data_IF_995559380372
#
_entry.id   IF_995559380372
#
_cell.length_a   1.000
_cell.length_b   1.000
_cell.length_c   1.000
_cell.angle_alpha   90.00
_cell.angle_beta   90.00
_cell.angle_gamma   90.00
#
_symmetry.space_group_name_H-M   'P 1'
#
loop_
_entity.id
_entity.type
_entity.pdbx_description
1 polymer ?
#
# COMPACT_ATOMS: atom_id res chain seq x y z
N UNK A 1 -7.23 5.91 20.32
CA UNK A 1 -7.00 3.80 19.55
C UNK A 1 -6.31 3.34 20.82
N UNK A 2 -6.83 2.13 20.75
CA UNK A 2 -6.20 0.94 21.24
C UNK A 2 -5.17 -0.08 20.48
N UNK A 3 -4.09 0.16 21.14
CA UNK A 3 -3.17 -0.53 20.67
C UNK A 3 -2.84 -1.85 19.67
N UNK A 4 -3.36 -2.48 20.54
CA UNK A 4 -4.42 -4.00 19.55
C UNK A 4 -4.78 -3.62 18.30
N UNK A 5 -5.55 -2.26 18.02
CA UNK A 5 -6.10 -2.20 16.76
C UNK A 5 -5.59 -1.53 15.55
N UNK A 6 -4.53 -0.96 16.08
CA UNK A 6 -3.16 0.06 15.89
C UNK A 6 -2.51 -0.98 14.69
N UNK A 7 -2.45 -2.02 15.69
CA UNK A 7 -1.36 -3.34 15.24
C UNK A 7 -2.00 -4.25 13.94
N UNK A 8 -3.53 -4.49 14.27
CA UNK A 8 -3.97 -5.08 13.00
C UNK A 8 -4.07 -4.46 12.35
N UNK A 9 -4.66 -2.71 11.80
CA UNK A 9 -4.67 -1.95 10.58
C UNK A 9 -3.24 -2.03 10.30
N UNK A 10 -2.32 -1.62 11.09
CA UNK A 10 -0.33 -1.67 10.14
C UNK A 10 -0.40 -3.15 9.43
N UNK A 11 -0.93 -4.00 9.96
CA UNK A 11 -0.36 -5.27 9.79
C UNK A 11 -1.32 -5.48 8.13
N UNK A 12 -2.82 -5.14 7.92
CA UNK A 12 -3.41 -4.65 6.94
C UNK A 12 -2.95 -4.07 5.75
N UNK A 13 -2.23 -2.97 5.97
CA UNK A 13 -1.48 -1.82 5.18
C UNK A 13 -0.49 -2.87 4.61
N UNK A 14 0.29 -3.20 5.33
CA UNK A 14 1.83 -3.80 4.96
C UNK A 14 1.38 -5.60 4.12
N UNK A 15 0.09 -6.02 4.46
CA UNK A 15 -0.11 -7.47 4.31
C UNK A 15 -0.13 -7.38 2.25
N UNK A 16 0.57 -8.69 1.93
CA UNK A 16 0.14 -8.52 0.67
C UNK A 16 -1.19 -7.95 -0.15
N UNK A 17 -2.57 -8.17 0.17
CA UNK A 17 -3.56 -7.98 -0.47
C UNK A 17 -3.51 -9.11 -1.28
N UNK A 18 -3.13 -9.98 -0.88
CA UNK A 18 -3.59 -11.43 -2.27
C UNK A 18 -4.86 -11.91 -2.18
N UNK A 19 -5.49 -12.62 -2.99
CA UNK A 19 -6.62 -13.51 -2.80
C UNK A 19 -6.23 -14.74 -1.66
N UNK A 20 -4.76 -15.03 -1.60
CA UNK A 20 -4.88 -16.04 -0.04
C UNK A 20 -5.24 -15.80 1.12
N UNK A 21 -4.49 -14.23 1.02
CA UNK A 21 -4.95 -13.62 2.17
C UNK A 21 -5.36 -12.28 2.13
N UNK A 22 -6.64 -12.47 1.83
CA UNK A 22 -7.29 -10.92 1.71
C UNK A 22 -7.50 -9.79 3.19
N UNK A 23 -7.97 -8.27 2.39
CA UNK A 23 -8.23 -7.51 3.29
C UNK A 23 -9.20 -8.19 4.34
N UNK A 24 -9.29 -8.21 5.81
CA UNK A 24 -9.61 -8.46 7.14
C UNK A 24 -10.67 -7.11 7.70
N UNK A 25 -10.02 -6.38 7.65
CA UNK A 25 -10.56 -5.24 7.87
C UNK A 25 -11.39 -4.39 6.78
N UNK A 26 -12.38 -3.36 6.88
CA UNK A 26 -12.56 -2.39 5.93
C UNK A 26 -11.92 -1.84 5.44
N UNK A 27 -11.95 -1.42 3.85
CA UNK A 27 -10.86 -0.52 3.40
C UNK A 27 -10.99 0.92 3.25
N UNK A 28 -10.40 1.60 3.64
CA UNK A 28 -10.27 3.36 3.83
C UNK A 28 -9.24 3.60 2.20
N UNK A 29 -9.15 5.01 2.68
CA UNK A 29 -8.02 6.00 2.31
C UNK A 29 -6.81 5.08 2.40
N UNK A 30 -6.08 5.17 3.39
CA UNK A 30 -4.40 4.16 3.54
C UNK A 30 -4.29 3.14 2.93
N UNK A 31 -5.50 2.49 2.52
CA UNK A 31 -5.27 0.76 1.72
C UNK A 31 -5.44 1.53 0.20
N UNK A 32 -5.87 2.80 -0.28
CA UNK A 32 -5.90 3.31 -1.28
C UNK A 32 -4.44 3.06 -1.42
N UNK A 33 -4.28 4.03 -0.95
CA UNK A 33 -2.48 4.31 -0.79
C UNK A 33 -1.41 2.92 -0.67
N UNK A 34 -1.99 2.04 -0.20
CA UNK A 34 -1.09 0.80 0.00
C UNK A 34 -1.52 0.01 -1.49
N UNK A 35 -2.40 0.09 -1.79
CA UNK A 35 -2.81 -0.32 -3.47
C UNK A 35 -1.69 0.39 -4.40
N UNK A 36 -1.90 1.35 -4.65
CA UNK A 36 -0.93 2.57 -5.35
C UNK A 36 0.43 1.91 -5.17
N UNK A 37 0.92 1.75 -3.95
CA UNK A 37 2.63 1.56 -3.86
C UNK A 37 3.01 0.16 -4.47
N UNK A 38 1.87 -1.05 -4.31
CA UNK A 38 1.97 -2.10 -4.89
C UNK A 38 2.10 -1.91 -6.49
N UNK A 39 0.86 -1.50 -6.97
CA UNK A 39 1.44 -1.11 -8.29
C UNK A 39 2.43 -0.57 -8.50
N UNK A 40 3.08 0.36 -7.94
CA UNK A 40 4.55 1.11 -8.48
C UNK A 40 5.65 -0.50 -7.89
N UNK A 41 5.84 -1.04 -6.89
CA UNK A 41 6.48 -1.94 -6.65
C UNK A 41 6.50 -3.04 -7.74
N UNK A 42 5.34 -3.27 -8.30
CA UNK A 42 5.27 -4.47 -9.32
C UNK A 42 4.97 -4.25 -10.58
N UNK A 43 5.36 -2.82 -10.89
CA UNK A 43 5.53 -2.58 -12.05
C UNK A 43 5.73 -3.57 -13.52
N UNK A 44 7.41 -4.24 -13.56
CA UNK A 44 7.43 -4.73 -14.23
C UNK A 44 6.57 -6.37 -14.10
N UNK A 45 6.00 -6.12 -13.30
CA UNK A 45 4.81 -7.85 -13.47
C UNK A 45 3.34 -7.20 -13.61
N UNK A 46 2.93 -7.42 -15.33
CA UNK A 46 1.67 -6.73 -15.82
C UNK A 46 0.93 -7.41 -14.84
N UNK A 47 0.82 -8.98 -14.76
CA UNK A 47 -0.28 -9.78 -13.84
C UNK A 47 -0.94 -8.94 -12.42
N UNK A 48 0.29 -8.78 -12.01
CA UNK A 48 0.10 -7.78 -10.57
C UNK A 48 -0.03 -6.55 -10.66
N UNK A 49 0.11 -6.00 -11.64
CA UNK A 49 -0.35 -4.32 -12.39
C UNK A 49 -2.01 -4.40 -12.53
N UNK A 50 -1.90 -5.68 -12.79
CA UNK A 50 -3.84 -5.44 -13.54
C UNK A 50 -4.34 -5.81 -12.29
N UNK A 51 -3.94 -6.83 -11.38
CA UNK A 51 -4.44 -7.18 -10.14
C UNK A 51 -4.70 -6.31 -9.30
N UNK A 52 -3.86 -4.95 -9.02
CA UNK A 52 -3.76 -3.94 -7.64
C UNK A 52 -4.33 -2.64 -8.72
N UNK A 53 -4.27 -2.78 -10.09
CA UNK A 53 -4.93 -1.58 -10.38
C UNK A 53 -6.64 -1.96 -10.11
N UNK A 54 -6.67 -2.72 -10.52
CA UNK A 54 -8.66 -3.08 -10.54
C UNK A 54 -9.10 -3.00 -8.92
N UNK A 55 -8.30 -3.59 -8.37
CA UNK A 55 -8.52 -3.47 -6.42
C UNK A 55 -8.28 -2.08 -6.37
N UNK A 56 -7.45 -1.17 -6.71
CA UNK A 56 -7.08 0.55 -6.51
C UNK A 56 -8.38 1.18 -7.65
N UNK A 57 -8.96 1.07 -8.42
CA UNK A 57 -9.64 1.33 -9.16
C UNK A 57 -10.99 1.09 -8.27
N UNK A 58 -11.43 -0.40 -7.65
CA UNK A 58 -12.98 0.03 -7.31
C UNK A 58 -12.85 0.17 -5.93
N UNK A 59 -12.06 0.36 -5.36
CA UNK A 59 -11.86 0.97 -4.12
C UNK A 59 -11.71 2.43 -4.17
N UNK A 60 -11.32 3.37 -5.56
CA UNK A 60 -10.98 5.01 -5.69
C UNK A 60 -12.82 5.03 -5.96
N UNK A 61 -13.71 4.18 -6.38
CA UNK A 61 -15.09 4.29 -6.57
C UNK A 61 -15.92 4.58 -5.51
N UNK A 62 -15.53 3.12 -4.55
CA UNK A 62 -16.51 3.25 -3.39
C UNK A 62 -15.81 4.49 -2.41
N UNK A 63 -14.66 5.25 -2.91
CA UNK A 63 -14.64 6.02 -1.68
C UNK A 63 -14.83 7.79 -2.44
N UNK A 64 -15.11 7.73 -3.55
CA UNK A 64 -15.54 9.28 -4.31
C UNK A 64 -14.82 9.55 -5.23
N UNK A 65 -13.43 9.02 -5.36
CA UNK A 65 -12.24 9.32 -6.33
C UNK A 65 -12.08 9.51 -7.13
N UNK A 66 -12.91 8.63 -8.13
CA UNK A 66 -13.48 7.90 -9.18
C UNK A 66 -13.01 9.44 -10.59
N UNK A 67 -13.94 10.45 -9.81
CA UNK A 67 -14.05 11.59 -10.83
C UNK A 67 -12.75 12.76 -10.18
N UNK A 68 -11.88 12.63 -8.88
CA UNK A 68 -10.90 13.33 -8.55
C UNK A 68 -9.31 13.04 -9.09
N UNK A 69 -8.54 13.94 -8.74
CA UNK A 69 -7.26 13.86 -9.73
C UNK A 69 -6.58 12.59 -9.39
N UNK A 70 -7.17 11.94 -7.62
CA UNK A 70 -6.67 10.61 -7.51
C UNK A 70 -7.16 9.20 -8.15
N UNK A 71 -8.20 9.17 -8.42
CA UNK A 71 -8.95 8.30 -9.34
C UNK A 71 -8.36 8.35 -10.87
N UNK A 72 -7.79 9.42 -11.09
CA UNK A 72 -7.49 9.70 -12.63
C UNK A 72 -5.91 8.94 -12.56
N UNK A 73 -5.52 8.55 -11.54
CA UNK A 73 -3.84 8.30 -11.48
C UNK A 73 -3.49 7.10 -12.04
N UNK A 74 -4.87 5.97 -11.24
CA UNK A 74 -4.49 4.64 -11.99
C UNK A 74 -4.70 4.62 -13.56
N UNK A 75 -5.29 5.53 -14.04
CA UNK A 75 -5.72 5.52 -15.78
C UNK A 75 -4.42 6.59 -16.18
N UNK A 76 -3.84 7.11 -16.17
CA UNK A 76 -3.39 8.28 -16.91
C UNK A 76 -1.82 8.36 -16.35
N UNK A 77 -1.14 7.58 -15.19
CA UNK A 77 -0.16 7.42 -14.50
C UNK A 77 0.87 5.95 -14.79
N UNK A 78 1.72 5.66 -15.21
CA UNK A 78 2.58 4.72 -15.60
C UNK A 78 2.76 4.01 -14.46
N UNK A 79 2.49 2.51 -14.48
CA UNK A 79 3.27 1.39 -13.26
C UNK A 79 4.43 2.24 -12.53
N UNK A 80 5.02 2.49 -11.42
CA UNK A 80 5.92 2.81 -11.05
C UNK A 80 6.41 4.49 -10.56
N UNK A 81 5.52 5.22 -11.06
CA UNK A 81 5.60 5.98 -10.96
C UNK A 81 4.21 7.01 -10.30
N UNK A 82 3.29 6.12 -10.14
CA UNK A 82 1.94 6.27 -8.93
C UNK A 82 2.18 7.08 -7.90
N UNK A 83 2.96 6.54 -7.22
CA UNK A 83 3.43 7.51 -5.57
C UNK A 83 4.30 8.73 -5.82
N UNK A 84 5.05 8.78 -6.91
CA UNK A 84 5.48 10.16 -7.13
C UNK A 84 4.53 11.26 -7.40
N UNK A 85 3.69 10.72 -8.48
CA UNK A 85 2.50 11.50 -8.91
C UNK A 85 1.79 11.98 -8.19
N UNK A 86 1.47 11.25 -6.57
CA UNK A 86 0.07 11.57 -5.91
C UNK A 86 0.90 13.39 -5.51
N UNK A 87 2.30 13.78 -5.15
CA UNK A 87 2.38 15.18 -5.27
C UNK A 87 1.67 16.18 -6.53
N UNK A 88 1.56 15.36 -7.79
CA UNK A 88 1.18 16.34 -8.57
C UNK A 88 -0.40 16.42 -8.29
N UNK A 89 -0.90 15.21 -7.70
CA UNK A 89 -2.73 15.63 -7.86
C UNK A 89 -3.19 17.14 -7.57
N UNK A 90 -4.62 17.42 -8.52
CA UNK A 90 -5.07 18.87 -8.49
C UNK A 90 -5.75 18.98 -7.04
N UNK A 91 -5.62 20.05 -6.00
CA UNK A 91 -6.17 20.67 -4.86
C UNK A 91 -7.75 21.09 -5.27
N UNK A 92 -8.41 20.60 -4.50
CA UNK A 92 -9.61 21.67 -4.58
C UNK A 92 -9.91 22.74 -4.27
N UNK A 93 -10.27 23.82 -4.77
CA UNK A 93 -11.12 25.08 -4.37
C UNK A 93 -10.65 25.83 -3.51
N UNK A 94 -10.21 26.65 -4.05
CA UNK A 94 -9.87 28.07 -2.91
C UNK A 94 -9.17 28.33 -2.22
N UNK A 95 -8.28 29.50 -2.48
CA UNK A 95 -7.41 29.88 -1.56
C UNK A 95 -6.48 30.98 -2.18
N UNK A 96 -4.92 30.33 -2.55
CA UNK A 96 -3.43 30.71 -2.58
C UNK A 96 -3.27 29.58 -3.32
N UNK A 97 -2.65 30.37 -4.33
CA UNK A 97 -0.79 29.29 -4.96
C UNK A 97 0.02 29.80 -4.15
N UNK A 98 -0.18 30.59 -3.22
CA UNK A 98 1.09 30.56 -2.20
C UNK A 98 1.58 29.51 -1.30
N UNK A 99 0.58 28.64 -1.05
CA UNK A 99 1.40 27.15 -0.43
C UNK A 99 1.71 26.47 -1.34
N UNK A 100 1.39 26.22 -2.83
CA UNK A 100 1.20 25.11 -3.31
C UNK A 100 2.69 24.60 -3.76
N UNK A 101 3.53 25.47 -3.69
CA UNK A 101 5.41 24.80 -3.72
C UNK A 101 5.19 23.99 -2.30
N UNK A 102 5.26 24.44 -1.18
CA UNK A 102 5.16 23.67 0.29
C UNK A 102 4.33 22.85 0.75
N UNK A 103 2.92 22.57 -0.20
CA UNK A 103 2.40 21.64 0.35
C UNK A 103 2.59 19.85 -0.64
N UNK A 104 3.16 20.67 -1.93
CA UNK A 104 3.41 20.08 -2.92
C UNK A 104 4.81 19.17 -2.50
N UNK A 105 6.05 20.00 -1.55
CA UNK A 105 6.97 19.27 -1.15
C UNK A 105 6.72 18.62 0.19
N UNK A 106 5.64 19.48 1.09
CA UNK A 106 5.27 18.43 1.63
C UNK A 106 4.67 16.76 1.65
N UNK A 107 3.39 16.82 0.68
CA UNK A 107 3.14 15.66 0.16
C UNK A 107 4.43 14.24 -0.46
N UNK A 108 5.19 15.11 -0.96
CA UNK A 108 6.42 14.29 -1.61
C UNK A 108 6.87 13.28 -0.46
N UNK A 109 7.64 14.69 0.58
CA UNK A 109 7.90 13.91 1.48
C UNK A 109 7.21 12.24 2.23
N UNK A 110 5.93 13.28 2.78
CA UNK A 110 5.22 12.29 3.50
C UNK A 110 4.51 10.86 2.97
N UNK A 111 4.51 10.78 1.34
CA UNK A 111 4.73 9.62 0.39
C UNK A 111 6.05 8.88 0.37
N UNK A 112 6.62 9.72 0.19
CA UNK A 112 7.99 8.62 0.27
C UNK A 112 8.39 7.78 1.79
N UNK A 113 8.10 8.89 2.64
CA UNK A 113 8.62 7.79 4.03
C UNK A 113 7.22 6.93 4.12
N UNK A 114 6.25 7.03 4.03
CA UNK A 114 5.22 5.86 4.02
C UNK A 114 5.59 5.14 2.97
N UNK A 115 6.20 5.27 2.02
CA UNK A 115 6.83 3.89 1.13
C UNK A 115 8.01 3.29 1.41
N UNK A 116 9.18 3.87 2.42
CA UNK A 116 9.51 3.24 3.23
C UNK A 116 9.58 2.07 4.63
N UNK A 117 8.23 3.12 5.04
CA UNK A 117 7.85 2.33 5.66
C UNK A 117 7.17 1.03 5.48
N UNK A 118 6.28 1.02 4.19
CA UNK A 118 6.02 0.09 3.56
C UNK A 118 6.46 -1.07 3.03
N UNK A 119 7.51 -0.58 2.61
CA UNK A 119 9.27 -1.35 1.90
C UNK A 119 9.44 -2.74 3.23
N UNK A 120 9.84 -1.36 4.04
CA UNK A 120 10.22 -2.68 5.67
C UNK A 120 9.44 -3.52 6.38
N UNK A 121 7.90 -3.38 6.16
CA UNK A 121 7.11 -4.15 6.44
C UNK A 121 6.61 -5.26 5.66
N UNK A 122 7.00 -5.17 4.63
CA UNK A 122 6.53 -5.78 3.58
C UNK A 122 8.11 -7.02 2.94
N UNK A 123 8.93 -7.01 3.65
CA UNK A 123 10.39 -7.68 3.49
C UNK A 123 9.98 -9.12 3.62
N UNK A 124 9.14 -9.51 4.29
CA UNK A 124 9.07 -11.08 5.27
C UNK A 124 8.19 -11.40 3.89
N UNK A 125 7.19 -11.02 3.32
CA UNK A 125 6.87 -11.49 1.95
C UNK A 125 7.61 -11.09 0.34
N UNK A 126 8.79 -11.31 0.46
CA UNK A 126 9.65 -11.12 -0.40
C UNK A 126 10.48 -12.25 -0.71
N UNK A 127 10.56 -13.13 0.26
CA UNK A 127 11.56 -14.46 0.61
C UNK A 127 10.88 -15.04 -0.09
N UNK A 128 11.23 -15.28 -1.42
CA UNK A 128 10.65 -16.79 -1.43
C UNK A 128 11.39 -17.86 -1.42
N UNK A 129 12.61 -17.91 -1.41
CA UNK A 129 13.63 -19.15 -0.81
C UNK A 129 14.66 -18.72 0.00
N UNK A 130 14.25 -19.23 1.26
CA UNK A 130 15.06 -18.92 2.74
C UNK A 130 14.67 -17.46 2.94
N UNK A 131 15.77 -16.87 3.34
CA UNK A 131 15.91 -15.54 4.15
C UNK A 131 17.25 -15.04 3.58
N UNK A 132 17.32 -13.07 3.61
CA UNK A 132 18.54 -12.81 3.72
C UNK A 132 19.66 -13.11 4.68
N UNK A 133 20.40 -14.38 3.74
CA UNK A 133 21.60 -14.60 5.00
C UNK A 133 21.55 -16.28 5.48
N UNK A 134 20.67 -16.47 5.39
CA UNK A 134 20.60 -17.86 5.10
C UNK A 134 21.50 -18.98 4.50
N UNK A 135 22.21 -18.78 3.64
CA UNK A 135 23.59 -18.94 2.53
C UNK A 135 24.81 -19.23 2.98
N UNK A 136 24.58 -18.17 4.08
CA UNK A 136 26.03 -18.13 4.58
C UNK A 136 26.72 -18.87 5.85
N UNK A 137 27.73 -19.84 5.43
CA UNK A 137 28.82 -20.57 5.56
C UNK A 137 29.16 -20.38 6.86
N UNK A 138 29.60 -19.33 7.80
CA UNK A 138 29.46 -18.97 9.34
C UNK A 138 28.59 -18.90 9.95
N UNK A 139 28.27 -19.86 10.99
CA UNK A 139 27.22 -20.12 11.67
C UNK A 139 27.03 -18.86 12.52
N UNK A 140 27.44 -18.03 13.26
CA UNK A 140 28.01 -17.02 14.14
C UNK A 140 26.91 -15.69 13.21
N UNK A 141 27.83 -15.71 12.19
CA UNK A 141 27.61 -14.57 11.23
C UNK A 141 25.97 -14.93 10.99
N UNK A 142 25.76 -15.84 10.32
CA UNK A 142 24.14 -16.01 10.02
C UNK A 142 23.33 -16.04 11.44
N UNK A 143 23.78 -16.37 12.33
CA UNK A 143 22.75 -16.25 13.81
C UNK A 143 22.53 -14.81 13.38
N UNK A 144 23.79 -14.02 13.96
CA UNK A 144 23.47 -12.36 14.10
C UNK A 144 22.85 -11.51 12.84
N UNK A 145 22.80 -12.40 11.88
CA UNK A 145 22.26 -11.64 10.71
C UNK A 145 20.61 -12.15 10.48
N UNK A 146 20.12 -13.29 11.37
CA UNK A 146 19.07 -13.74 11.65
C UNK A 146 18.63 -12.77 13.04
N UNK A 147 19.18 -12.77 14.09
CA UNK A 147 18.75 -11.60 14.95
C UNK A 147 18.81 -10.50 14.98
N UNK A 148 18.91 -10.13 13.38
CA UNK A 148 19.12 -8.50 12.96
C UNK A 148 17.21 -9.01 12.68
N UNK A 149 17.33 -9.02 11.26
CA UNK A 149 16.36 -8.93 10.46
C UNK A 149 14.98 -9.49 11.04
N UNK A 150 15.13 -11.00 12.13
CA UNK A 150 13.82 -11.62 12.71
C UNK A 150 13.34 -10.80 13.65
N UNK A 151 14.27 -10.42 14.47
CA UNK A 151 14.31 -10.24 16.21
C UNK A 151 14.62 -8.86 16.25
N UNK A 152 15.55 -7.81 16.09
CA UNK A 152 15.50 -6.92 16.49
C UNK A 152 14.82 -5.85 15.71
N UNK A 153 14.84 -6.09 14.21
CA UNK A 153 13.75 -5.07 13.00
C UNK A 153 12.54 -5.36 13.47
N UNK A 154 12.28 -6.76 13.21
CA UNK A 154 10.50 -6.83 13.51
C UNK A 154 10.09 -6.32 15.12
N UNK A 155 10.92 -6.42 16.14
CA UNK A 155 10.66 -5.81 17.60
C UNK A 155 10.45 -3.93 17.23
N UNK A 156 11.08 -3.51 15.94
CA UNK A 156 11.42 -2.15 16.08
C UNK A 156 10.20 -1.60 15.07
N UNK A 157 10.08 -2.72 14.23
CA UNK A 157 9.16 -2.18 13.33
C UNK A 157 7.94 -1.94 13.79
N UNK A 158 7.21 -3.08 14.95
CA UNK A 158 6.01 -2.58 15.88
C UNK A 158 6.01 -1.32 16.10
N UNK A 159 6.90 -0.75 16.26
CA UNK A 159 6.50 0.69 16.83
C UNK A 159 6.71 1.78 15.92
N UNK A 160 7.95 1.27 14.75
CA UNK A 160 7.48 2.76 13.83
C UNK A 160 6.51 2.84 12.83
N UNK A 161 6.28 1.29 12.46
CA UNK A 161 4.95 0.92 11.53
C UNK A 161 3.83 1.73 11.83
N UNK A 162 3.68 1.99 13.24
CA UNK A 162 2.30 3.37 13.42
C UNK A 162 2.37 4.31 12.72
N UNK A 163 3.67 4.97 12.46
CA UNK A 163 3.99 6.25 11.21
C UNK A 163 2.47 6.11 10.17
N UNK A 164 2.52 4.72 9.40
CA UNK A 164 1.43 4.88 8.59
C UNK A 164 0.56 5.76 8.47
N UNK A 165 -0.25 5.20 9.86
CA UNK A 165 -1.43 5.52 10.73
C UNK A 165 -1.45 7.63 10.44
N UNK A 166 -0.48 7.97 11.12
CA UNK A 166 -0.24 9.32 11.24
C UNK A 166 0.04 10.34 9.89
N UNK A 167 0.67 9.18 8.99
CA UNK A 167 0.82 10.05 7.33
C UNK A 167 -0.42 10.04 6.39
N UNK A 168 -1.26 8.75 6.69
CA UNK A 168 -2.52 8.33 6.04
C UNK A 168 -3.45 9.35 6.20
N UNK A 169 -3.26 9.96 7.68
CA UNK A 169 -4.43 11.83 8.33
C UNK A 169 -4.00 12.13 7.88
N UNK A 170 -2.72 12.71 7.29
CA UNK A 170 -2.29 14.11 7.17
C UNK A 170 -2.19 14.27 5.39
N UNK A 171 -2.11 12.98 4.66
CA UNK A 171 -1.85 12.43 3.53
C UNK A 171 -3.80 13.21 3.01
N UNK A 172 -4.26 12.38 3.78
CA UNK A 172 -6.01 13.01 3.68
C UNK A 172 -6.59 13.76 3.76
N UNK A 173 -5.87 14.85 4.66
CA UNK A 173 -6.15 16.36 5.09
C UNK A 173 -5.33 17.13 3.33
N UNK A 174 -4.12 16.68 3.39
CA UNK A 174 -3.51 17.02 1.63
C UNK A 174 -4.00 16.81 0.78
N UNK A 175 -4.38 15.54 0.83
CA UNK A 175 -4.92 15.14 -0.65
C UNK A 175 -6.42 15.25 -1.34
N UNK A 176 -7.57 15.22 -0.15
CA UNK A 176 -9.10 15.34 -0.04
C UNK A 176 -9.61 16.45 0.67
N UNK A 177 -8.65 16.94 1.69
CA UNK A 177 -9.12 18.18 2.03
C UNK A 177 -10.25 17.42 3.07
N UNK A 178 -10.48 16.26 3.51
CA UNK A 178 -11.30 16.11 4.50
C UNK A 178 -11.03 15.08 5.26
N UNK A 179 -10.95 14.62 6.57
CA UNK A 179 -10.80 13.89 7.69
C UNK A 179 -11.74 12.65 7.95
N UNK A 180 -13.13 13.19 6.64
CA UNK A 180 -14.11 11.90 7.17
C UNK A 180 -13.76 10.41 6.99
N UNK A 181 -13.47 9.61 7.33
CA UNK A 181 -13.06 8.45 7.54
C UNK A 181 -14.66 7.11 7.05
N UNK A 182 -14.33 7.32 5.02
CA UNK A 182 -15.40 6.53 4.49
C UNK A 182 -14.20 5.13 4.52
N UNK A 183 -15.36 3.90 5.17
CA UNK A 183 -14.31 2.87 5.13
C UNK A 183 -15.34 1.52 4.60
N UNK A 184 -15.21 0.84 3.49
CA UNK A 184 -15.98 -0.39 3.07
C UNK A 184 -15.23 -1.55 3.45
N UNK A 185 -16.43 -2.47 3.61
CA UNK A 185 -16.04 -3.98 4.10
C UNK A 185 -15.57 -4.76 2.59
N UNK A 186 -14.87 -5.72 2.46
CA UNK A 186 -14.26 -6.62 1.29
C UNK A 186 -15.69 -6.85 0.70
N UNK A 187 -16.49 -7.24 1.50
CA UNK A 187 -17.60 -8.06 0.70
C UNK A 187 -18.68 -6.81 -0.23
N UNK A 188 -18.73 -5.59 0.35
CA UNK A 188 -19.65 -4.50 0.07
C UNK A 188 -18.64 -4.07 -1.91
N UNK A 189 -17.58 -4.02 -1.35
CA UNK A 189 -16.72 -3.69 -2.85
C UNK A 189 -16.80 -4.31 -3.91
N UNK A 190 -16.56 -6.01 -3.64
CA UNK A 190 -17.18 -7.13 -4.65
C UNK A 190 -18.29 -6.79 -4.96
N UNK A 191 -19.32 -6.42 -4.16
CA UNK A 191 -20.56 -6.64 -4.45
C UNK A 191 -20.71 -5.69 -5.23
N UNK A 192 -20.82 -3.95 -5.03
CA UNK A 192 -21.35 -3.14 -5.37
C UNK A 192 -19.99 -2.26 -6.18
N UNK A 193 -18.57 -2.24 -6.38
CA UNK A 193 -18.07 -1.22 -6.73
C UNK A 193 -16.95 -2.09 -7.73
N UNK A 194 -17.18 -4.03 -7.83
CA UNK A 194 -16.46 -4.70 -8.96
C UNK A 194 -14.75 -4.77 -8.04
N UNK A 195 -14.60 -4.62 -6.88
CA UNK A 195 -13.29 -5.49 -6.54
C UNK A 195 -13.34 -6.97 -7.02
N UNK A 196 -11.56 -7.29 -7.12
CA UNK A 196 -11.10 -8.69 -7.42
C UNK A 196 -11.95 -9.41 -6.22
N UNK A 197 -12.65 -10.68 -6.65
CA UNK A 197 -13.07 -11.59 -5.70
C UNK A 197 -12.46 -12.75 -5.10
N UNK A 198 -11.67 -12.39 -4.35
CA UNK A 198 -10.64 -13.27 -3.29
C UNK A 198 -11.00 -14.47 -3.96
N UNK A 199 -12.24 -15.69 -4.26
CA UNK A 199 -12.53 -16.74 -4.08
C UNK A 199 -12.73 -17.32 -5.62
N UNK A 200 -12.49 -16.18 -6.41
CA UNK A 200 -12.35 -16.60 -7.90
C UNK A 200 -11.33 -16.69 -8.64
N UNK A 201 -11.14 -17.91 -9.27
CA UNK A 201 -10.10 -18.98 -9.31
C UNK A 201 -8.99 -18.23 -9.90
N UNK A 202 -10.06 -17.23 -11.48
CA UNK A 202 -9.21 -16.08 -12.48
C UNK A 202 -8.50 -15.40 -12.10
N UNK A 203 -9.22 -14.96 -10.47
CA UNK A 203 -8.41 -13.31 -9.95
C UNK A 203 -6.87 -14.49 -8.88
N UNK A 204 -7.54 -15.65 -8.69
CA UNK A 204 -6.21 -16.18 -7.83
C UNK A 204 -5.17 -16.36 -9.02
N UNK A 205 -5.63 -16.82 -10.14
CA UNK A 205 -4.39 -17.05 -11.68
C UNK A 205 -3.72 -15.96 -11.58
N UNK A 206 -4.56 -14.77 -12.05
CA UNK A 206 -3.78 -13.52 -12.50
C UNK A 206 -2.95 -13.12 -11.15
N UNK A 207 -3.33 -13.17 -9.67
CA UNK A 207 -2.43 -12.67 -8.47
C UNK A 207 -0.92 -13.54 -8.55
N UNK A 208 -0.98 -15.00 -9.12
CA UNK A 208 -0.54 -15.82 -8.96
C UNK A 208 0.80 -15.78 -10.34
N UNK A 209 0.32 -14.52 -11.49
CA UNK A 209 0.85 -15.32 -13.23
C UNK A 209 2.35 -15.31 -12.88
N UNK A 210 2.64 -16.39 -12.93
CA UNK A 210 4.14 -16.98 -14.12
C UNK A 210 4.93 -17.11 -12.14
N UNK A 211 4.37 -17.95 -11.48
CA UNK A 211 5.68 -19.08 -10.29
C UNK A 211 6.40 -19.81 -11.23
N UNK A 212 7.00 -19.59 -12.34
CA UNK A 212 7.40 -20.25 -13.87
C UNK A 212 8.35 -20.50 -14.84
N UNK A 213 9.07 -19.32 -14.39
CA UNK A 213 10.30 -18.82 -14.91
C UNK A 213 11.10 -18.42 -13.64
N UNK A 214 12.58 -19.14 -14.47
CA UNK A 214 13.35 -19.26 -13.32
C UNK A 214 13.72 -20.24 -11.92
#
# INVERSE_FOLDING_TARGET
>A
MNRSDDSTRVNQLTSPYSPAIPPQLPLDFGDYLSLLWRIDRHAEMENLVIYYSNCAASLAKALGFEQRGMGRLIRAVSPGEMYLSLSNVPFRQSGRLVDATSRKAAIHQLVMLRADVLSIGSYSHDWVVGWPGSGIANSELRERVFAILFTALRGQYAHFGRLLLVIDIVLQELLIGSRTLNEYSLGTLIERYGYPDPEDPAVRTLFQGESGSW
#
